data_IF_096744314355
#
_entry.id   IF_096744314355
#
_cell.length_a   1.000
_cell.length_b   1.000
_cell.length_c   1.000
_cell.angle_alpha   90.00
_cell.angle_beta   90.00
_cell.angle_gamma   90.00
#
_symmetry.space_group_name_H-M   'P 1'
#
loop_
_entity.id
_entity.type
_entity.pdbx_description
1 polymer ?
#
# COMPACT_ATOMS: atom_id res chain seq x y z
N UNK A 1 -44.79 -33.38 7.62
CA UNK A 1 -42.82 -33.25 7.10
C UNK A 1 -42.49 -35.06 7.51
N UNK A 2 -41.86 -36.07 6.66
CA UNK A 2 -41.88 -36.81 7.44
C UNK A 2 -40.20 -37.53 8.30
N UNK A 3 -39.67 -37.92 9.03
CA UNK A 3 -39.08 -37.94 10.05
C UNK A 3 -37.21 -37.79 8.95
N UNK A 4 -37.52 -38.36 7.48
CA UNK A 4 -36.39 -38.68 6.44
C UNK A 4 -35.97 -37.08 5.75
N UNK A 5 -37.60 -36.51 5.98
CA UNK A 5 -37.25 -34.83 5.00
C UNK A 5 -36.70 -33.66 6.26
N UNK A 6 -37.19 -33.88 7.60
CA UNK A 6 -36.96 -32.86 8.94
C UNK A 6 -35.13 -33.56 8.68
N UNK A 7 -34.42 -34.94 8.52
CA UNK A 7 -32.76 -34.79 8.61
C UNK A 7 -32.44 -34.29 7.46
N UNK A 8 -32.62 -34.36 6.32
CA UNK A 8 -32.26 -33.71 4.95
C UNK A 8 -32.70 -32.02 5.23
N UNK A 9 -33.05 -31.46 5.80
CA UNK A 9 -33.38 -30.21 6.20
C UNK A 9 -31.96 -29.73 6.88
N UNK A 10 -31.78 -30.71 7.74
CA UNK A 10 -30.86 -30.31 8.96
C UNK A 10 -29.65 -30.90 8.15
N UNK A 11 -29.49 -31.46 7.55
CA UNK A 11 -28.06 -31.69 6.39
C UNK A 11 -28.19 -30.97 5.87
N UNK A 12 -28.76 -30.08 4.69
CA UNK A 12 -27.99 -28.93 4.39
C UNK A 12 -28.76 -27.16 4.55
N UNK A 13 -28.85 -27.05 6.04
CA UNK A 13 -28.63 -25.92 7.27
C UNK A 13 -27.17 -26.25 7.57
N UNK A 14 -26.89 -27.58 8.15
CA UNK A 14 -25.32 -27.65 8.23
C UNK A 14 -24.66 -27.40 7.12
N UNK A 15 -24.66 -27.83 5.80
CA UNK A 15 -23.90 -27.65 4.67
C UNK A 15 -24.01 -26.29 4.59
N UNK A 16 -25.17 -25.43 4.02
CA UNK A 16 -25.12 -24.19 4.14
C UNK A 16 -24.46 -23.00 4.79
N UNK A 17 -24.50 -23.57 6.75
CA UNK A 17 -23.77 -22.62 7.17
C UNK A 17 -22.10 -23.25 7.10
N UNK A 18 -21.72 -24.52 7.03
CA UNK A 18 -20.47 -24.28 6.63
C UNK A 18 -19.87 -23.35 5.28
N UNK A 19 -20.45 -23.37 4.34
CA UNK A 19 -20.53 -22.72 2.82
C UNK A 19 -20.18 -20.88 3.63
N UNK A 20 -21.44 -20.93 4.10
CA UNK A 20 -21.15 -19.09 4.71
C UNK A 20 -20.01 -18.65 5.42
N UNK A 21 -19.54 -20.06 6.37
CA UNK A 21 -18.23 -19.84 7.62
C UNK A 21 -17.16 -19.89 6.77
N UNK A 22 -17.29 -20.53 5.56
CA UNK A 22 -15.80 -20.36 4.85
C UNK A 22 -15.90 -19.29 3.79
N UNK A 23 -16.89 -18.74 3.06
CA UNK A 23 -17.01 -17.88 2.49
C UNK A 23 -16.23 -16.26 3.47
N UNK A 24 -16.89 -16.34 4.50
CA UNK A 24 -16.90 -15.11 5.22
C UNK A 24 -15.26 -15.25 5.68
N UNK A 25 -14.40 -16.42 5.98
CA UNK A 25 -13.43 -16.75 6.06
C UNK A 25 -12.71 -16.01 4.78
N UNK A 26 -12.78 -16.56 3.90
CA UNK A 26 -12.00 -15.80 2.46
C UNK A 26 -11.81 -14.58 2.31
N UNK A 27 -12.95 -13.85 2.71
CA UNK A 27 -13.56 -12.60 3.05
C UNK A 27 -12.49 -11.53 3.86
N UNK A 28 -12.54 -12.07 4.95
CA UNK A 28 -11.66 -11.72 6.04
C UNK A 28 -10.04 -11.64 6.03
N UNK A 29 -9.77 -12.52 4.82
CA UNK A 29 -8.40 -13.08 4.39
C UNK A 29 -7.98 -12.08 3.50
N UNK A 30 -8.89 -12.06 2.52
CA UNK A 30 -8.43 -11.44 1.65
C UNK A 30 -7.89 -9.80 1.57
N UNK A 31 -8.35 -8.78 2.20
CA UNK A 31 -8.06 -7.66 2.31
C UNK A 31 -6.49 -7.10 3.20
N UNK A 32 -5.49 -7.85 3.26
CA UNK A 32 -4.06 -7.27 3.61
C UNK A 32 -2.95 -8.04 2.71
N UNK A 33 -3.67 -7.34 1.20
CA UNK A 33 -2.41 -7.42 0.33
C UNK A 33 -1.87 -5.91 0.30
N UNK A 34 -0.34 -6.19 1.50
CA UNK A 34 0.58 -5.17 1.00
C UNK A 34 0.93 -4.96 0.43
N UNK A 35 0.21 -4.00 -0.93
CA UNK A 35 0.71 -3.66 -2.18
C UNK A 35 2.35 -2.88 -2.04
N UNK A 36 2.97 -3.72 -2.48
CA UNK A 36 4.71 -2.99 -2.84
C UNK A 36 4.84 -2.92 -4.37
N UNK A 37 5.11 -1.27 -4.96
CA UNK A 37 5.07 -0.88 -6.21
C UNK A 37 6.72 -0.23 -6.10
N UNK A 38 7.18 -0.26 -7.27
CA UNK A 38 8.32 0.54 -7.87
C UNK A 38 8.00 1.62 -8.00
N UNK A 39 9.24 2.15 -8.04
CA UNK A 39 8.77 3.71 -8.86
C UNK A 39 8.53 3.83 -10.30
N UNK A 40 8.84 2.58 -11.22
CA UNK A 40 8.57 2.80 -12.53
C UNK A 40 7.12 2.68 -12.33
N UNK A 41 6.51 1.26 -11.94
CA UNK A 41 5.34 1.06 -11.57
C UNK A 41 4.51 2.49 -10.96
N UNK A 42 4.24 3.00 -10.15
CA UNK A 42 4.11 4.06 -9.63
C UNK A 42 4.22 5.27 -11.07
N UNK A 43 4.98 5.07 -11.79
CA UNK A 43 5.11 6.28 -13.13
C UNK A 43 4.01 5.58 -14.12
N UNK A 44 3.72 4.50 -14.04
CA UNK A 44 2.77 3.98 -15.46
C UNK A 44 1.93 3.71 -14.74
N UNK A 45 0.98 4.55 -13.67
CA UNK A 45 -0.40 4.26 -13.20
C UNK A 45 -0.64 2.94 -12.47
N UNK A 46 0.06 2.47 -12.35
CA UNK A 46 -0.16 0.78 -11.48
C UNK A 46 -0.45 0.78 -10.03
N UNK A 47 0.32 1.88 -9.29
CA UNK A 47 -0.43 2.27 -7.91
C UNK A 47 -1.93 3.18 -7.55
N UNK A 48 -2.60 2.81 -6.47
CA UNK A 48 -3.89 3.30 -6.58
C UNK A 48 -3.64 5.25 -6.40
N UNK A 49 -4.48 5.73 -6.37
CA UNK A 49 -4.43 7.20 -6.03
C UNK A 49 -5.34 7.44 -4.85
N UNK A 50 -5.93 6.14 -4.50
CA UNK A 50 -6.80 6.71 -3.59
C UNK A 50 -6.66 5.92 -2.09
N UNK A 51 -5.95 4.81 -2.45
CA UNK A 51 -5.19 4.30 -1.08
C UNK A 51 -3.43 4.11 -0.78
N UNK A 52 -3.25 4.35 0.61
CA UNK A 52 -2.20 3.88 0.85
C UNK A 52 -1.52 2.78 0.01
N UNK A 53 -0.47 2.80 -0.28
CA UNK A 53 0.55 1.78 -0.70
C UNK A 53 2.17 2.06 -0.16
N UNK A 54 2.37 1.30 -0.66
CA UNK A 54 3.87 0.47 -0.11
C UNK A 54 4.75 0.83 -1.12
N UNK A 55 5.80 1.81 -1.41
CA UNK A 55 6.98 2.18 -2.51
C UNK A 55 8.50 1.42 -2.45
N UNK A 56 9.03 1.13 -3.11
CA UNK A 56 10.56 0.46 -2.51
C UNK A 56 11.02 0.93 -3.82
N UNK A 57 12.44 1.25 -3.53
CA UNK A 57 13.49 1.60 -4.20
C UNK A 57 14.82 2.07 -3.28
N UNK A 58 15.53 2.93 -4.04
CA UNK A 58 16.76 3.32 -3.37
C UNK A 58 17.02 4.76 -3.17
N UNK A 59 16.99 5.64 -2.62
CA UNK A 59 16.96 7.12 -1.94
C UNK A 59 18.09 7.48 -3.26
N UNK A 60 18.01 8.14 -3.83
CA UNK A 60 18.71 8.94 -4.83
C UNK A 60 19.93 9.81 -4.56
N UNK A 61 21.02 9.94 -4.85
CA UNK A 61 22.06 10.49 -4.18
C UNK A 61 22.33 11.68 -4.65
N UNK A 62 22.33 13.07 -3.70
CA UNK A 62 22.07 14.16 -4.14
C UNK A 62 20.72 15.17 -4.06
N UNK A 63 20.17 14.13 -3.77
CA UNK A 63 17.80 14.09 -3.79
C UNK A 63 17.82 15.12 -2.63
N UNK A 64 18.36 14.46 -1.44
CA UNK A 64 18.25 15.59 -0.18
C UNK A 64 18.14 16.43 0.23
N UNK A 65 16.61 16.86 0.22
CA UNK A 65 16.86 18.48 0.88
C UNK A 65 15.79 18.70 1.67
N UNK A 66 16.12 19.24 2.78
CA UNK A 66 15.62 19.63 4.16
C UNK A 66 15.32 21.18 4.00
N UNK A 67 13.40 21.27 4.27
CA UNK A 67 13.11 22.56 3.72
C UNK A 67 12.84 23.28 5.30
N UNK A 68 12.53 22.60 6.44
CA UNK A 68 12.46 22.87 7.91
C UNK A 68 12.49 21.68 8.54
N UNK A 69 12.52 21.98 10.01
CA UNK A 69 12.49 20.99 10.75
C UNK A 69 11.55 19.45 10.47
N UNK A 70 10.28 19.79 9.70
CA UNK A 70 8.97 18.81 9.79
C UNK A 70 8.70 17.81 8.42
N UNK A 71 9.67 19.08 7.26
CA UNK A 71 9.28 18.63 5.89
C UNK A 71 10.67 18.15 5.15
N UNK A 72 10.91 16.99 4.84
CA UNK A 72 12.02 16.58 4.04
C UNK A 72 11.52 15.70 2.87
N UNK A 73 12.20 16.27 1.12
CA UNK A 73 12.14 15.98 0.20
C UNK A 73 13.22 14.82 -0.35
N UNK A 74 13.10 13.76 -0.93
CA UNK A 74 14.04 13.00 -1.59
C UNK A 74 13.64 12.22 -2.42
N UNK A 75 14.67 12.08 -3.21
CA UNK A 75 13.43 11.40 -4.79
C UNK A 75 14.51 9.79 -4.66
N UNK A 76 13.22 8.63 -4.54
CA UNK A 76 13.62 7.59 -4.93
C UNK A 76 13.27 6.67 -6.29
N UNK A 77 14.29 6.59 -6.65
CA UNK A 77 14.63 5.43 -7.95
C UNK A 77 14.73 3.68 -7.68
N UNK A 78 14.52 3.35 -8.78
CA UNK A 78 14.98 1.83 -9.43
C UNK A 78 16.09 1.66 -10.49
N UNK A 79 16.58 3.02 -10.43
CA UNK A 79 17.44 2.75 -11.55
C UNK A 79 17.02 3.41 -12.88
N UNK A 80 15.84 3.24 -13.13
CA UNK A 80 15.33 3.78 -14.44
C UNK A 80 14.24 4.99 -14.54
N UNK A 81 13.11 4.94 -13.35
CA UNK A 81 12.91 6.44 -13.04
C UNK A 81 13.08 6.70 -11.95
N UNK A 82 12.59 8.05 -11.50
CA UNK A 82 12.85 8.45 -10.36
C UNK A 82 11.43 9.30 -9.73
N UNK A 83 11.05 8.97 -8.53
CA UNK A 83 10.34 9.76 -8.05
C UNK A 83 10.05 10.12 -6.80
N UNK A 84 9.63 11.75 -6.95
CA UNK A 84 10.23 12.49 -5.65
C UNK A 84 8.69 12.20 -4.25
N UNK A 85 9.62 12.44 -3.43
CA UNK A 85 8.37 11.93 -1.61
C UNK A 85 9.02 13.12 -1.32
N UNK A 86 7.62 13.20 -0.44
CA UNK A 86 7.58 14.41 0.95
C UNK A 86 7.45 13.73 1.69
N UNK A 87 8.60 13.58 2.56
CA UNK A 87 8.41 13.01 4.15
C UNK A 87 8.09 13.77 5.20
N UNK A 88 7.03 13.94 6.14
CA UNK A 88 6.49 14.50 7.05
C UNK A 88 6.94 14.16 8.45
N UNK A 89 8.47 14.38 9.16
CA UNK A 89 8.50 14.10 10.14
C UNK A 89 10.24 13.92 10.12
N UNK A 90 10.65 13.17 11.33
CA UNK A 90 12.12 12.74 11.60
C UNK A 90 12.36 11.87 11.12
N UNK A 91 13.23 11.86 10.53
CA UNK A 91 13.75 10.67 9.45
C UNK A 91 15.06 9.61 10.69
N UNK A 92 14.88 8.50 10.76
CA UNK A 92 15.63 7.67 11.30
C UNK A 92 17.07 7.85 11.23
N UNK A 93 17.68 7.28 12.14
CA UNK A 93 19.23 7.71 11.81
C UNK A 93 19.96 7.08 10.86
N UNK A 94 19.22 6.00 10.52
CA UNK A 94 19.60 5.02 9.59
C UNK A 94 19.49 5.58 7.67
N UNK A 95 18.57 6.77 7.52
CA UNK A 95 18.72 7.07 6.73
C UNK A 95 19.41 7.71 5.97
N UNK A 96 19.78 7.19 4.62
CA UNK A 96 21.24 7.96 3.99
C UNK A 96 21.08 7.51 2.50
N UNK A 97 21.16 8.66 1.69
CA UNK A 97 21.00 8.37 0.38
C UNK A 97 22.03 7.41 -0.45
N UNK A 98 21.52 6.74 -1.34
CA UNK A 98 22.38 5.63 -2.00
C UNK A 98 21.68 4.16 -1.53
N UNK A 99 20.90 4.36 -0.19
CA UNK A 99 20.55 3.00 0.41
C UNK A 99 19.27 2.52 -0.31
N UNK A 100 18.34 1.64 0.14
CA UNK A 100 17.01 1.07 -0.47
C UNK A 100 16.78 1.28 0.97
N UNK A 101 15.14 1.55 0.59
CA UNK A 101 14.48 2.03 1.57
C UNK A 101 12.63 1.67 1.28
N UNK A 102 12.01 1.74 1.89
CA UNK A 102 10.62 1.02 1.68
C UNK A 102 9.43 2.63 2.20
N UNK A 103 9.09 3.05 1.62
CA UNK A 103 7.98 4.46 2.08
C UNK A 103 6.82 4.06 2.07
N UNK A 104 5.90 4.04 3.12
CA UNK A 104 4.46 4.19 3.04
C UNK A 104 4.08 5.26 2.71
N UNK A 105 3.16 5.53 1.81
CA UNK A 105 2.29 6.86 1.93
C UNK A 105 0.62 6.91 0.61
N UNK A 106 -0.06 7.68 0.50
CA UNK A 106 -0.96 7.97 -0.53
C UNK A 106 -0.22 9.00 -1.73
N UNK A 107 -0.97 8.91 -2.98
CA UNK A 107 -0.90 10.05 -3.95
C UNK A 107 -1.41 11.39 -3.71
N UNK A 108 -1.11 12.09 -3.94
CA UNK A 108 -1.90 13.42 -3.35
C UNK A 108 -1.97 14.78 -4.45
N UNK A 109 -2.70 14.33 -5.63
CA UNK A 109 -2.47 15.23 -6.77
C UNK A 109 -2.05 16.62 -6.68
N UNK A 110 -0.95 17.20 -7.05
CA UNK A 110 -0.93 18.23 -7.14
C UNK A 110 -1.21 19.07 -8.46
N UNK A 111 -1.94 19.57 -8.34
CA UNK A 111 -3.24 20.70 -9.13
C UNK A 111 -1.96 21.75 -10.09
N UNK A 112 -1.54 21.42 -10.90
CA UNK A 112 0.03 22.06 -11.67
C UNK A 112 0.83 21.93 -11.41
N UNK A 113 1.77 20.89 -11.75
CA UNK A 113 3.23 20.57 -11.97
C UNK A 113 3.05 19.49 -11.00
N UNK A 114 4.20 18.55 -12.24
CA UNK A 114 4.31 16.71 -11.32
C UNK A 114 4.30 16.91 -9.94
N UNK A 115 3.98 15.70 -9.40
CA UNK A 115 2.77 15.28 -8.33
C UNK A 115 3.36 14.92 -7.00
N UNK A 116 3.96 15.94 -6.12
CA UNK A 116 4.63 15.69 -4.86
C UNK A 116 3.31 15.33 -3.58
N UNK A 117 3.79 14.34 -3.45
CA UNK A 117 2.20 13.61 -2.11
C UNK A 117 3.10 13.41 -0.54
N UNK A 118 2.68 13.86 -0.03
CA UNK A 118 2.43 13.62 1.71
C UNK A 118 1.94 12.30 2.08
N UNK A 119 2.89 11.59 3.24
CA UNK A 119 2.54 10.38 3.65
C UNK A 119 2.67 10.95 5.05
N UNK A 120 1.47 10.37 5.61
CA UNK A 120 1.19 10.10 7.20
C UNK A 120 1.80 9.04 7.60
N UNK A 121 2.11 8.66 9.32
CA UNK A 121 2.86 7.71 9.93
C UNK A 121 2.04 6.51 9.68
#
# INVERSE_FOLDING_TARGET
MTKRQNRMVLVALLIAGAILAVTLLFQALGNNSNYFYSPTEVAQGKAPIDRSFRLGGMVAVGSFKREDLKSTFFDVTDYKNKFSIEYTGILPDLFREGQGIITTGSLVMVDLLPPKFFGKT
#
